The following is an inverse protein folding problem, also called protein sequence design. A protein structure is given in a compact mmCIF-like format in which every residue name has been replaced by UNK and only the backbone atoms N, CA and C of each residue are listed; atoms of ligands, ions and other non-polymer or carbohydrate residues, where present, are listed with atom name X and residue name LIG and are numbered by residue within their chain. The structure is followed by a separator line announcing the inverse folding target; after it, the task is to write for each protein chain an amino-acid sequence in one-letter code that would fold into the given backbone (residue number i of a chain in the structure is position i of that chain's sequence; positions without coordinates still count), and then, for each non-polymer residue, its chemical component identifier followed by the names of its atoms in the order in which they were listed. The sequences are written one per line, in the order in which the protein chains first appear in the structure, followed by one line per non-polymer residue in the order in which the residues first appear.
data_IF_254610092319
#
_entry.id   IF_254610092319
#
_cell.length_a   1.000
_cell.length_b   1.000
_cell.length_c   1.000
_cell.angle_alpha   90.00
_cell.angle_beta   90.00
_cell.angle_gamma   90.00
#
_symmetry.space_group_name_H-M   'P 1'
#
loop_
_entity.id
_entity.type
_entity.pdbx_description
1 polymer ?
#
# COMPACT_ATOMS: atom_id res chain seq x y z
N UNK A 1 0.54 -35.69 0.72
CA UNK A 1 1.07 -34.67 0.30
C UNK A 1 1.10 -33.59 1.36
N UNK A 2 1.92 -32.94 1.04
CA UNK A 2 1.60 -31.73 1.69
C UNK A 2 0.41 -30.82 0.91
N UNK A 3 -0.51 -30.86 1.81
CA UNK A 3 -1.55 -29.75 0.77
C UNK A 3 -0.97 -28.47 1.15
N UNK A 4 -1.13 -28.28 -0.24
CA UNK A 4 -0.60 -26.31 -0.51
C UNK A 4 -1.33 -25.78 0.43
N UNK A 5 -0.56 -24.56 1.07
CA UNK A 5 -0.85 -23.06 1.97
C UNK A 5 -2.30 -22.50 1.30
N UNK A 6 -2.75 -22.06 1.30
CA UNK A 6 -3.90 -20.62 1.21
C UNK A 6 -2.95 -19.38 0.47
N UNK A 7 -1.92 -19.05 1.26
CA UNK A 7 -0.91 -18.30 0.59
C UNK A 7 -0.26 -18.61 -0.39
N UNK A 8 -0.17 -19.15 -0.75
CA UNK A 8 0.27 -19.95 -2.49
C UNK A 8 -0.81 -20.42 -3.05
N UNK A 9 -1.41 -20.80 -2.70
CA UNK A 9 -3.06 -20.86 -3.59
C UNK A 9 -3.06 -19.26 -4.44
N UNK A 10 -3.15 -18.49 -3.69
CA UNK A 10 -3.47 -16.91 -3.85
C UNK A 10 -2.00 -16.58 -4.68
N UNK A 11 -0.97 -16.87 -4.30
CA UNK A 11 -0.10 -16.18 -5.45
C UNK A 11 -0.36 -16.79 -6.39
N UNK A 12 -0.39 -18.26 -7.07
CA UNK A 12 -0.37 -19.34 -7.98
C UNK A 12 -1.38 -18.56 -8.66
N UNK A 13 -3.28 -18.05 -8.32
CA UNK A 13 -4.03 -17.23 -8.81
C UNK A 13 -3.08 -16.10 -9.66
N UNK A 14 -1.79 -15.49 -9.32
CA UNK A 14 -1.81 -14.36 -9.54
C UNK A 14 -1.83 -13.27 -8.94
N UNK A 15 -2.27 -13.17 -7.48
CA UNK A 15 -2.36 -12.12 -6.95
C UNK A 15 -1.14 -12.22 -5.94
N UNK A 16 -0.22 -10.88 -5.50
CA UNK A 16 0.85 -10.88 -5.14
C UNK A 16 0.22 -10.55 -3.76
N UNK A 17 1.12 -11.25 -2.93
CA UNK A 17 0.97 -11.40 -1.45
C UNK A 17 1.91 -10.45 -0.84
N UNK A 18 1.42 -8.80 0.22
CA UNK A 18 2.41 -8.13 0.48
C UNK A 18 2.43 -8.13 2.44
N UNK A 19 3.16 -8.01 2.45
CA UNK A 19 3.07 -7.45 4.45
C UNK A 19 3.23 -6.46 4.29
N UNK A 20 1.57 -5.80 5.10
CA UNK A 20 1.80 -4.50 5.75
C UNK A 20 2.22 -4.30 7.02
N UNK A 21 3.34 -4.27 6.77
CA UNK A 21 4.79 -4.27 8.76
C UNK A 21 5.83 -4.16 7.76
N UNK A 22 7.05 -3.49 8.63
CA UNK A 22 8.43 -3.59 8.81
C UNK A 22 8.42 -2.97 10.17
N UNK A 23 9.72 -3.80 10.46
CA UNK A 23 10.62 -3.57 12.18
C UNK A 23 11.67 -4.03 11.40
N UNK A 24 12.42 -3.70 12.65
CA UNK A 24 13.96 -4.20 12.59
C UNK A 24 14.04 -5.66 12.93
N UNK A 25 13.36 -5.32 14.25
CA UNK A 25 13.34 -6.92 14.68
C UNK A 25 12.78 -7.75 13.64
N UNK A 26 11.67 -7.80 13.02
CA UNK A 26 11.11 -8.86 11.41
C UNK A 26 12.57 -8.95 10.47
N UNK A 27 13.71 -8.17 10.22
CA UNK A 27 15.11 -8.14 9.98
C UNK A 27 15.98 -9.18 10.40
N UNK A 28 16.17 -8.63 11.48
CA UNK A 28 16.98 -8.99 12.47
C UNK A 28 17.11 -10.77 12.92
N UNK A 29 15.89 -11.15 12.63
CA UNK A 29 15.27 -12.44 13.21
C UNK A 29 15.40 -13.11 12.23
N UNK A 30 15.29 -12.35 11.07
CA UNK A 30 15.18 -13.20 9.84
C UNK A 30 13.44 -13.73 9.39
N UNK A 31 12.94 -12.93 10.45
CA UNK A 31 11.23 -13.90 10.24
C UNK A 31 10.77 -13.01 8.87
N UNK A 32 11.23 -11.94 8.15
CA UNK A 32 10.72 -11.12 7.03
C UNK A 32 11.45 -12.54 5.98
N UNK A 33 12.54 -12.77 5.40
CA UNK A 33 13.08 -13.82 4.65
C UNK A 33 12.20 -15.25 4.83
N UNK A 34 11.86 -15.91 6.37
CA UNK A 34 11.11 -16.94 6.29
C UNK A 34 9.55 -16.76 5.77
N UNK A 35 9.24 -15.51 5.94
CA UNK A 35 7.29 -15.21 5.19
C UNK A 35 7.79 -15.45 3.67
N UNK A 36 9.04 -14.66 3.30
CA UNK A 36 9.16 -14.75 1.88
C UNK A 36 9.19 -16.43 0.93
N UNK A 37 10.19 -17.27 2.37
CA UNK A 37 10.10 -18.75 1.83
C UNK A 37 9.16 -19.22 2.00
N UNK A 38 8.54 -19.32 2.84
CA UNK A 38 7.33 -20.03 3.31
C UNK A 38 5.75 -19.68 3.28
N UNK A 39 5.63 -18.32 3.08
CA UNK A 39 4.24 -18.28 2.82
C UNK A 39 3.94 -17.23 1.48
N UNK A 40 4.55 -17.05 0.66
CA UNK A 40 4.82 -16.53 -0.56
C UNK A 40 4.59 -15.51 -0.45
N UNK A 41 5.00 -14.39 0.63
CA UNK A 41 5.36 -12.87 0.73
C UNK A 41 6.58 -12.49 -0.63
N UNK A 42 5.86 -11.47 -1.42
CA UNK A 42 6.54 -11.20 -2.58
C UNK A 42 6.85 -9.03 -2.60
N UNK A 43 6.32 -9.12 -1.40
CA UNK A 43 6.94 -7.34 -1.28
C UNK A 43 6.08 -7.12 0.03
N UNK A 44 6.19 -5.89 0.85
CA UNK A 44 5.51 -4.65 1.66
C UNK A 44 5.29 -3.47 1.39
N UNK A 45 4.85 -3.25 2.41
CA UNK A 45 4.02 -1.92 2.70
C UNK A 45 4.62 -1.80 4.07
N UNK A 46 4.97 -0.18 4.01
CA UNK A 46 5.01 0.67 5.38
C UNK A 46 4.04 2.34 5.55
N UNK A 47 3.79 2.72 6.61
CA UNK A 47 2.94 4.25 7.15
C UNK A 47 3.53 4.14 8.24
N UNK A 48 3.27 5.53 8.92
CA UNK A 48 3.52 6.29 9.68
C UNK A 48 3.42 5.13 11.35
N UNK A 49 2.05 4.77 10.80
CA UNK A 49 1.83 3.83 12.04
C UNK A 49 2.66 2.60 12.52
N UNK A 50 2.97 1.90 11.74
CA UNK A 50 3.82 0.84 11.20
C UNK A 50 5.10 1.36 12.28
N UNK A 51 5.56 2.48 11.90
CA UNK A 51 7.02 2.73 12.13
C UNK A 51 6.53 3.72 13.53
N UNK A 52 5.76 3.92 14.17
CA UNK A 52 5.40 4.83 15.42
C UNK A 52 5.41 3.18 16.58
N UNK A 53 4.74 2.47 16.13
CA UNK A 53 4.88 0.92 16.58
C UNK A 53 6.10 0.17 17.30
N UNK A 54 6.57 0.16 15.78
CA UNK A 54 8.21 -0.77 15.67
C UNK A 54 8.93 0.21 16.62
N UNK A 55 8.91 1.55 16.60
CA UNK A 55 10.21 2.51 17.18
C UNK A 55 9.52 2.50 18.59
N UNK A 56 8.49 2.40 19.05
CA UNK A 56 8.40 2.62 20.45
C UNK A 56 8.62 1.68 21.76
N UNK A 57 8.31 0.49 20.83
CA UNK A 57 8.14 -0.82 21.89
C UNK A 57 9.47 -1.63 21.38
N UNK A 58 10.51 -1.16 20.54
CA UNK A 58 11.71 -2.16 19.94
C UNK A 58 13.01 -1.31 20.53
N UNK A 59 13.83 -1.98 21.32
CA UNK A 59 15.34 -1.38 21.81
C UNK A 59 15.98 -1.47 20.43
N UNK A 60 16.01 -2.20 19.42
CA UNK A 60 16.43 -2.78 18.36
C UNK A 60 16.83 -1.01 17.18
N UNK A 61 16.32 -0.22 17.48
CA UNK A 61 16.25 1.03 17.31
C UNK A 61 17.26 2.15 17.99
N UNK A 62 17.67 1.80 18.88
CA UNK A 62 18.07 2.39 20.08
C UNK A 62 19.78 2.86 19.55
N UNK A 63 20.25 1.93 19.43
CA UNK A 63 21.76 2.06 18.32
C UNK A 63 21.85 3.31 17.10
N UNK A 64 21.02 2.76 16.54
CA UNK A 64 20.56 3.83 14.83
C UNK A 64 20.66 4.99 15.22
N UNK A 65 19.98 5.66 16.38
CA UNK A 65 19.37 6.57 17.26
C UNK A 65 20.51 7.32 17.74
N UNK A 66 21.19 6.36 18.60
CA UNK A 66 22.85 7.18 18.69
C UNK A 66 23.69 7.39 17.82
N UNK A 67 23.94 6.92 16.69
CA UNK A 67 24.78 7.07 15.86
C UNK A 67 24.33 8.54 15.04
N UNK A 68 23.34 8.29 14.80
CA UNK A 68 22.08 9.50 13.86
C UNK A 68 22.25 10.43 14.45
N UNK A 69 21.75 10.50 16.03
CA UNK A 69 21.75 11.68 17.02
C UNK A 69 23.60 12.57 17.19
N UNK A 70 25.11 11.66 16.75
CA UNK A 70 25.93 11.84 16.58
C UNK A 70 26.20 12.36 15.32
N UNK A 71 25.92 12.16 14.14
CA UNK A 71 25.96 12.84 13.07
C UNK A 71 25.15 13.89 12.59
N UNK A 72 24.05 14.32 13.89
CA UNK A 72 24.11 15.97 14.12
C UNK A 72 22.15 15.85 13.58
N UNK A 73 21.51 14.45 12.82
CA UNK A 73 20.80 14.14 12.63
C UNK A 73 19.77 14.22 13.58
N UNK A 74 18.12 14.81 13.46
CA UNK A 74 16.74 14.64 14.11
C UNK A 74 15.47 14.83 13.90
N UNK A 75 14.65 14.83 14.55
CA UNK A 75 13.64 14.72 13.59
C UNK A 75 12.92 14.28 12.79
N UNK A 76 12.31 14.32 11.47
CA UNK A 76 12.02 14.50 10.61
C UNK A 76 13.16 13.35 9.85
N UNK A 77 14.31 13.94 9.61
CA UNK A 77 15.85 13.19 8.84
C UNK A 77 16.12 12.27 9.60
N UNK A 78 16.40 12.51 10.78
CA UNK A 78 16.88 10.85 11.72
C UNK A 78 15.32 9.92 11.74
N UNK A 79 14.27 10.24 11.30
CA UNK A 79 13.51 9.31 11.14
C UNK A 79 13.50 8.53 9.83
N UNK A 80 13.76 9.31 8.68
CA UNK A 80 13.84 8.80 7.09
C UNK A 80 15.44 8.13 7.47
N UNK A 81 16.05 8.48 8.02
CA UNK A 81 17.54 7.53 7.92
C UNK A 81 17.24 6.08 8.75
N UNK A 82 16.76 6.23 9.66
CA UNK A 82 16.21 4.74 10.36
C UNK A 82 15.59 3.77 9.32
N UNK A 83 14.36 4.45 8.54
CA UNK A 83 13.20 4.23 7.47
C UNK A 83 14.09 3.38 6.20
N UNK A 84 14.74 4.28 6.14
CA UNK A 84 15.77 3.63 4.74
C UNK A 84 16.53 3.04 5.27
N UNK A 85 17.24 2.82 6.15
CA UNK A 85 18.03 1.68 6.48
C UNK A 85 17.40 0.64 6.80
N UNK A 86 16.19 0.16 6.78
CA UNK A 86 15.62 -0.30 7.55
C UNK A 86 14.25 -1.22 5.46
N UNK A 87 14.02 -0.38 5.12
CA UNK A 87 13.41 -0.32 3.80
C UNK A 87 14.57 -1.03 2.46
N UNK A 88 15.69 -0.31 2.58
CA UNK A 88 16.89 -0.68 1.80
C UNK A 88 17.34 -2.33 1.77
N UNK A 89 16.99 -2.63 3.35
CA UNK A 89 17.54 -4.50 3.57
C UNK A 89 16.12 -5.00 3.44
N UNK A 90 15.27 -4.97 3.42
CA UNK A 90 14.24 -5.08 3.20
C UNK A 90 13.86 -5.39 1.66
N UNK A 91 14.48 -4.25 0.86
CA UNK A 91 14.39 -4.04 -0.67
C UNK A 91 15.27 -5.31 -1.19
N UNK A 92 16.68 -5.62 -0.78
CA UNK A 92 17.42 -6.84 -0.76
C UNK A 92 16.96 -7.50 -0.59
N UNK A 93 16.47 -8.19 0.37
CA UNK A 93 15.48 -9.60 0.76
C UNK A 93 14.65 -10.08 -0.86
N UNK A 94 13.74 -8.71 -1.04
CA UNK A 94 13.19 -9.17 -1.90
C UNK A 94 13.30 -8.95 -3.38
N UNK A 95 14.96 -8.55 -4.00
CA UNK A 95 15.54 -8.26 -5.01
C UNK A 95 15.79 -9.67 -5.66
N UNK A 96 15.46 -10.68 -5.19
CA UNK A 96 15.72 -11.95 -6.15
C UNK A 96 14.12 -12.17 -7.18
N UNK A 97 12.93 -11.50 -6.36
CA UNK A 97 11.71 -11.92 -6.69
C UNK A 97 11.88 -10.65 -8.16
N UNK A 98 12.36 -9.75 -7.34
CA UNK A 98 12.20 -8.63 -8.95
C UNK A 98 12.91 -9.19 -9.58
N UNK A 99 14.01 -9.61 -9.67
CA UNK A 99 14.65 -9.56 -10.87
C UNK A 99 14.75 -10.42 -11.46
N UNK A 100 13.76 -11.97 -10.71
CA UNK A 100 13.08 -13.24 -11.50
C UNK A 100 11.73 -13.01 -11.90
N UNK A 101 10.83 -11.84 -11.65
CA UNK A 101 9.51 -11.39 -12.33
C UNK A 101 9.80 -9.90 -13.39
N UNK A 102 11.19 -9.57 -13.40
CA UNK A 102 11.54 -8.74 -14.31
C UNK A 102 10.37 -7.34 -14.12
N UNK A 103 10.75 -7.48 -12.47
CA UNK A 103 9.93 -6.30 -12.19
C UNK A 103 8.67 -6.18 -11.50
N UNK A 104 8.04 -6.89 -12.19
CA UNK A 104 6.73 -6.94 -11.75
C UNK A 104 6.38 -7.04 -10.26
N UNK A 105 6.96 -7.79 -9.62
CA UNK A 105 6.42 -7.89 -7.91
C UNK A 105 8.33 -7.73 -7.46
N UNK A 106 8.41 -8.10 -6.03
CA UNK A 106 9.72 -7.76 -5.54
C UNK A 106 10.09 -6.49 -5.11
N UNK A 107 8.80 -5.64 -4.39
CA UNK A 107 8.42 -4.38 -4.21
C UNK A 107 8.50 -3.98 -2.61
N UNK A 108 9.20 -2.77 -2.26
CA UNK A 108 9.03 -2.27 -0.66
C UNK A 108 8.15 -0.77 -0.98
N UNK A 109 7.55 -0.21 -0.08
CA UNK A 109 7.45 1.04 -0.24
C UNK A 109 7.42 1.86 0.90
N UNK A 110 7.73 3.16 1.29
CA UNK A 110 8.53 4.18 1.64
C UNK A 110 7.57 5.14 1.43
N UNK A 111 6.73 5.87 2.44
CA UNK A 111 6.15 6.90 2.74
C UNK A 111 6.30 8.08 2.71
N UNK A 112 6.23 9.06 1.59
CA UNK A 112 6.33 10.51 2.30
C UNK A 112 5.55 10.96 3.20
N UNK A 113 6.40 12.36 3.91
CA UNK A 113 5.63 12.63 5.23
C UNK A 113 4.18 12.99 4.99
N UNK A 114 3.27 12.98 5.58
CA UNK A 114 1.72 12.71 5.41
C UNK A 114 1.61 14.38 5.53
N UNK A 115 2.21 15.09 5.66
CA UNK A 115 2.23 16.55 6.16
C UNK A 115 2.40 16.88 5.10
N UNK A 116 2.67 16.81 3.63
CA UNK A 116 2.44 16.91 2.52
C UNK A 116 1.51 16.50 1.31
N UNK A 117 0.54 15.61 2.14
CA UNK A 117 -0.90 15.55 1.54
C UNK A 117 -1.71 16.19 0.68
N UNK A 118 -1.52 17.55 0.92
CA UNK A 118 -2.31 19.12 0.18
C UNK A 118 -1.01 19.91 -0.25
N UNK A 119 0.14 19.07 -0.48
CA UNK A 119 0.84 20.20 -1.20
C UNK A 119 1.41 19.44 -2.49
N UNK A 120 1.48 19.95 -3.78
CA UNK A 120 1.95 18.89 -4.81
C UNK A 120 3.77 19.28 -5.13
N UNK A 121 4.20 20.49 -5.24
CA UNK A 121 5.79 20.67 -5.10
C UNK A 121 6.41 20.00 -3.75
N UNK A 122 6.07 19.97 -2.86
CA UNK A 122 6.57 19.84 -1.55
C UNK A 122 6.96 17.98 -1.86
N UNK A 123 5.56 17.53 -1.64
CA UNK A 123 5.57 16.07 -2.22
C UNK A 123 6.24 15.71 -3.40
N UNK A 124 6.84 16.44 -4.69
CA UNK A 124 7.29 15.63 -5.58
C UNK A 124 8.87 15.65 -5.12
N UNK A 125 9.15 16.91 -4.69
CA UNK A 125 10.25 17.50 -4.08
C UNK A 125 11.04 15.61 -3.15
N UNK A 126 10.18 15.41 -2.28
CA UNK A 126 10.54 14.62 -1.15
C UNK A 126 10.53 13.80 -1.78
N UNK A 127 9.43 13.53 -3.14
CA UNK A 127 9.75 11.93 -3.33
C UNK A 127 11.10 11.83 -4.23
N UNK A 128 11.88 12.72 -5.06
CA UNK A 128 12.56 12.23 -5.76
C UNK A 128 13.91 12.69 -4.81
N UNK A 129 13.88 12.98 -3.54
CA UNK A 129 14.84 12.93 -2.62
C UNK A 129 15.32 11.79 -1.96
N UNK A 130 13.55 11.25 -1.31
CA UNK A 130 13.75 9.58 -0.72
C UNK A 130 14.14 9.12 -1.79
N UNK A 131 13.56 8.61 -2.89
CA UNK A 131 13.82 7.48 -4.06
C UNK A 131 15.14 7.60 -4.21
N UNK A 132 15.88 8.76 -4.53
CA UNK A 132 17.63 8.95 -4.52
C UNK A 132 18.25 8.50 -3.61
N UNK A 133 17.95 8.76 -2.57
CA UNK A 133 18.98 8.00 -1.46
C UNK A 133 18.51 6.70 -0.95
N UNK A 134 17.09 6.10 -1.21
CA UNK A 134 17.01 4.42 -1.08
C UNK A 134 18.08 3.61 -2.04
N UNK A 135 18.73 4.18 -3.04
CA UNK A 135 18.97 3.67 -3.89
C UNK A 135 18.76 2.49 -4.47
N UNK A 136 17.89 1.92 -4.65
CA UNK A 136 17.10 0.66 -4.68
C UNK A 136 16.12 0.59 -5.87
N UNK A 137 16.16 -0.32 -7.24
CA UNK A 137 15.48 -0.11 -8.28
C UNK A 137 13.87 -0.59 -7.99
N UNK A 138 13.96 -1.24 -6.52
CA UNK A 138 12.52 -1.86 -6.30
C UNK A 138 11.60 -1.37 -5.25
N UNK A 139 12.09 -0.36 -5.08
CA UNK A 139 11.95 0.97 -3.90
C UNK A 139 10.58 1.61 -4.41
N UNK A 140 9.40 1.40 -4.63
CA UNK A 140 8.28 2.63 -4.37
C UNK A 140 8.01 3.56 -3.36
N UNK A 141 7.65 4.85 -4.10
CA UNK A 141 7.54 6.05 -2.96
C UNK A 141 6.09 6.23 -3.07
N UNK A 142 5.23 6.19 -1.76
CA UNK A 142 4.18 5.99 -1.89
C UNK A 142 3.75 7.30 -1.34
N UNK A 143 2.46 7.80 -2.39
CA UNK A 143 2.12 9.23 -2.49
C UNK A 143 0.46 9.35 -2.28
N UNK A 144 0.21 10.09 -1.45
CA UNK A 144 -1.35 10.39 -1.04
C UNK A 144 -2.15 10.33 -2.51
N UNK A 145 -3.28 9.72 -3.09
CA UNK A 145 -3.70 9.75 -3.94
C UNK A 145 -5.35 11.43 -3.97
N UNK A 146 -4.71 12.44 -3.30
CA UNK A 146 -5.64 13.48 -2.66
C UNK A 146 -5.44 14.73 -4.53
N UNK A 147 -6.55 15.31 -4.34
CA UNK A 147 -6.02 16.49 -5.59
C UNK A 147 -5.01 16.91 -6.08
N UNK A 148 -4.14 17.40 -4.61
CA UNK A 148 -3.06 18.13 -4.61
C UNK A 148 -1.96 16.76 -4.88
N UNK A 149 -2.02 15.44 -4.65
CA UNK A 149 -0.77 14.46 -4.79
C UNK A 149 -0.97 13.88 -6.35
N UNK A 150 -2.09 14.25 -6.72
CA UNK A 150 -2.05 13.57 -8.82
C UNK A 150 -1.57 14.18 -9.05
N UNK A 151 -0.99 15.89 -8.96
CA UNK A 151 -0.10 16.33 -9.92
C UNK A 151 1.17 15.94 -9.44
N UNK A 152 1.56 15.57 -8.19
CA UNK A 152 2.89 14.97 -7.78
C UNK A 152 3.50 13.97 -8.61
N UNK A 153 2.04 12.74 -8.31
CA UNK A 153 1.57 11.75 -8.81
C UNK A 153 2.58 11.19 -10.80
N UNK A 154 1.68 12.23 -11.44
CA UNK A 154 2.24 12.46 -13.09
C UNK A 154 3.61 13.05 -13.04
N UNK A 155 4.19 13.99 -12.31
CA UNK A 155 5.52 14.10 -12.22
C UNK A 155 6.56 13.08 -11.76
N UNK A 156 6.31 12.55 -10.56
CA UNK A 156 7.15 11.43 -10.14
C UNK A 156 7.49 10.66 -11.07
N UNK A 157 6.34 9.74 -11.83
CA UNK A 157 5.94 9.09 -13.31
C UNK A 157 6.71 9.20 -14.38
N UNK A 158 6.45 11.00 -14.59
CA UNK A 158 7.02 11.17 -15.70
C UNK A 158 9.07 11.36 -15.45
N UNK A 159 9.13 12.00 -14.28
CA UNK A 159 11.04 11.42 -13.42
C UNK A 159 11.37 10.29 -13.58
N UNK A 160 10.45 9.03 -14.09
CA UNK A 160 10.69 7.68 -13.18
C UNK A 160 11.13 7.13 -12.69
N UNK A 161 9.89 7.75 -11.47
CA UNK A 161 10.35 7.24 -9.98
C UNK A 161 8.76 6.33 -9.64
N UNK A 162 9.00 5.00 -9.42
CA UNK A 162 7.97 4.05 -9.30
C UNK A 162 7.21 4.68 -7.48
N UNK A 163 6.05 4.62 -8.08
CA UNK A 163 5.04 5.11 -7.08
C UNK A 163 3.65 4.10 -6.96
N UNK A 164 3.48 3.88 -5.08
CA UNK A 164 2.48 3.35 -4.52
C UNK A 164 1.62 4.55 -4.11
N UNK A 165 0.64 4.61 -5.21
CA UNK A 165 -0.61 5.58 -5.00
C UNK A 165 -1.49 5.27 -3.90
N UNK A 166 -1.86 5.95 -2.06
CA UNK A 166 -2.44 5.15 -1.15
C UNK A 166 -3.66 6.46 -1.44
N UNK A 167 -3.84 5.75 0.25
CA UNK A 167 -5.11 6.82 0.72
C UNK A 167 -6.35 6.85 -0.90
N UNK A 168 -6.74 5.71 -1.47
CA UNK A 168 -7.83 5.68 -2.37
C UNK A 168 -9.10 4.44 -2.18
N UNK A 169 -10.06 5.32 -1.72
CA UNK A 169 -11.62 4.59 -1.44
C UNK A 169 -12.48 4.31 -2.24
N UNK A 170 -12.73 5.14 -3.45
CA UNK A 170 -13.31 4.66 -4.67
C UNK A 170 -12.55 4.80 -5.39
N UNK A 171 -13.95 3.98 -6.58
CA UNK A 171 -13.37 3.76 -7.89
C UNK A 171 -12.92 5.25 -8.97
N UNK A 172 -13.64 5.90 -8.43
CA UNK A 172 -13.68 7.70 -8.29
C UNK A 172 -11.79 8.11 -8.55
N UNK A 173 -11.95 7.72 -7.14
CA UNK A 173 -10.11 7.88 -6.65
C UNK A 173 -9.04 6.89 -7.83
N UNK A 174 -9.59 5.69 -7.71
CA UNK A 174 -8.84 4.65 -8.29
C UNK A 174 -8.75 5.67 -9.98
N UNK A 175 -9.64 5.89 -10.46
CA UNK A 175 -9.72 6.23 -12.01
C UNK A 175 -8.76 7.28 -12.03
N UNK A 176 -8.93 8.48 -10.98
CA UNK A 176 -8.02 9.56 -10.89
C UNK A 176 -6.76 9.52 -11.45
N UNK A 177 -6.13 8.55 -10.21
CA UNK A 177 -4.45 7.96 -9.93
C UNK A 177 -4.25 7.14 -11.00
N UNK A 178 -4.67 6.38 -11.84
CA UNK A 178 -4.69 5.91 -12.95
C UNK A 178 -4.81 6.57 -13.92
N UNK A 179 -5.29 7.61 -14.31
CA UNK A 179 -5.27 8.78 -15.37
C UNK A 179 -3.89 9.14 -15.20
N UNK A 180 -3.43 10.06 -13.80
CA UNK A 180 -2.20 10.35 -13.63
C UNK A 180 -1.21 9.76 -13.59
N UNK A 181 -1.13 8.09 -13.50
CA UNK A 181 -0.29 7.48 -13.86
C UNK A 181 -0.06 7.33 -15.44
N UNK A 182 -1.00 7.33 -15.78
CA UNK A 182 -1.13 7.24 -17.53
C UNK A 182 -0.41 8.79 -18.30
N UNK A 183 -0.51 9.92 -17.89
CA UNK A 183 -0.28 10.97 -18.72
C UNK A 183 1.32 11.15 -18.07
N UNK A 184 2.28 10.70 -16.79
CA UNK A 184 3.14 10.29 -16.73
C UNK A 184 4.12 9.01 -17.57
N UNK A 185 3.53 8.22 -17.82
CA UNK A 185 4.14 7.22 -18.73
C UNK A 185 3.58 7.98 -20.69
N UNK A 186 2.98 8.40 -20.69
CA UNK A 186 2.71 8.70 -22.30
C UNK A 186 3.53 9.87 -22.64
N UNK A 187 3.39 10.86 -21.57
CA UNK A 187 4.74 12.14 -21.46
C UNK A 187 6.25 11.33 -21.86
N UNK A 188 6.46 9.93 -20.72
CA UNK A 188 7.66 9.84 -21.13
C UNK A 188 7.72 8.87 -21.81
N UNK A 189 6.80 8.55 -23.26
CA UNK A 189 6.84 8.14 -24.42
C UNK A 189 7.31 9.00 -25.38
N UNK A 190 6.86 10.24 -25.49
CA UNK A 190 6.60 11.13 -26.19
C UNK A 190 8.19 11.55 -26.27
N UNK A 191 8.59 11.77 -24.82
CA UNK A 191 10.19 12.44 -24.22
C UNK A 191 11.01 11.02 -25.02
N UNK A 192 10.49 9.98 -25.77
CA UNK A 192 11.75 9.04 -26.03
C UNK A 192 11.98 8.03 -24.89
N UNK A 193 11.66 8.57 -23.83
CA UNK A 193 12.10 7.68 -22.49
C UNK A 193 11.83 6.61 -22.22
N UNK A 194 12.42 5.72 -21.40
CA UNK A 194 12.04 3.85 -20.90
C UNK A 194 10.46 4.41 -20.40
N UNK A 195 9.06 4.00 -20.41
CA UNK A 195 7.95 3.79 -19.75
C UNK A 195 8.02 2.50 -19.36
N UNK A 196 8.60 1.82 -18.40
CA UNK A 196 8.80 0.88 -18.04
C UNK A 196 9.14 1.78 -16.29
N UNK A 197 8.13 2.59 -15.50
CA UNK A 197 8.00 3.15 -14.35
C UNK A 197 6.91 2.05 -13.57
N UNK A 198 6.99 1.42 -12.62
CA UNK A 198 6.31 0.70 -11.87
C UNK A 198 5.26 1.56 -11.09
N UNK A 199 3.97 1.16 -10.60
CA UNK A 199 2.98 1.82 -10.16
C UNK A 199 2.45 0.68 -9.43
N UNK A 200 2.09 0.68 -8.20
CA UNK A 200 0.37 0.07 -7.76
C UNK A 200 -0.63 1.39 -7.26
N UNK A 201 -1.90 1.10 -7.31
CA UNK A 201 -2.60 2.32 -6.66
C UNK A 201 -3.36 1.11 -5.71
N UNK A 202 -3.14 1.80 -4.49
CA UNK A 202 -3.80 0.84 -2.86
C UNK A 202 -4.76 1.50 -2.62
N UNK A 203 -6.68 0.88 -2.33
CA UNK A 203 -7.50 0.83 -2.10
C UNK A 203 -7.70 0.52 -1.07
N UNK A 204 -8.75 1.22 0.08
CA UNK A 204 -8.43 0.94 1.22
C UNK A 204 -10.16 0.22 1.33
N UNK A 205 -9.90 -0.80 2.01
CA UNK A 205 -11.46 -1.65 2.17
C UNK A 205 -11.71 -1.80 3.56
N UNK A 206 -11.25 -1.97 4.66
CA UNK A 206 -12.06 -2.49 6.10
C UNK A 206 -12.52 -1.15 6.34
N UNK A 207 -11.87 -0.09 6.54
CA UNK A 207 -12.50 1.17 6.41
C UNK A 207 -13.99 1.73 5.97
N UNK A 208 -14.52 0.87 4.79
CA UNK A 208 -15.74 1.20 4.65
C UNK A 208 -16.60 0.53 5.54
N UNK A 209 -16.29 -0.89 5.94
CA UNK A 209 -17.61 -1.45 6.54
C UNK A 209 -17.26 -0.72 8.22
N UNK A 210 -16.19 -0.15 9.06
CA UNK A 210 -16.05 -0.04 10.03
C UNK A 210 -16.92 1.73 9.89
N UNK A 211 -17.02 2.11 8.97
CA UNK A 211 -17.70 3.60 8.99
C UNK A 211 -18.98 3.31 9.23
N UNK A 212 -19.61 2.30 8.35
CA UNK A 212 -20.57 1.88 8.02
C UNK A 212 -21.59 1.11 9.15
N UNK A 213 -20.84 0.78 10.39
CA UNK A 213 -20.88 -0.35 11.54
C UNK A 213 -22.22 -0.01 12.47
N UNK A 214 -22.96 -0.70 12.80
CA UNK A 214 -24.58 0.14 13.27
C UNK A 214 -25.47 0.83 12.76
N UNK A 215 -24.70 1.41 11.59
CA UNK A 215 -25.49 2.31 10.78
C UNK A 215 -26.65 1.59 9.38
N UNK A 216 -26.31 0.30 9.43
CA UNK A 216 -27.33 -0.23 8.29
C UNK A 216 -27.60 -1.61 9.02
N UNK A 217 -28.71 -2.11 8.18
CA UNK A 217 -29.07 -4.06 8.93
C UNK A 217 -28.23 -4.44 8.45
N UNK A 218 -27.99 -6.32 9.60
CA UNK A 218 -27.17 -6.19 9.63
C UNK A 218 -26.21 -7.67 8.82
N UNK A 219 -27.76 -7.70 8.17
CA UNK A 219 -27.62 -8.44 6.52
C UNK A 219 -26.49 -7.84 5.94
N UNK A 220 -26.07 -6.42 5.24
CA UNK A 220 -25.36 -5.58 4.79
C UNK A 220 -23.78 -5.36 5.55
N UNK A 221 -23.75 -5.80 6.81
CA UNK A 221 -22.10 -5.81 7.78
C UNK A 221 -21.31 -6.52 7.00
N UNK A 222 -20.28 -5.78 6.78
CA UNK A 222 -19.08 -5.97 6.15
C UNK A 222 -18.65 -6.19 5.03
N UNK A 223 -19.92 -5.33 3.60
CA UNK A 223 -19.98 -5.91 2.44
C UNK A 223 -19.44 -4.96 1.42
N UNK A 224 -19.71 -3.47 2.38
CA UNK A 224 -19.44 -2.00 1.75
C UNK A 224 -18.03 -2.20 0.55
N UNK A 225 -17.41 -2.64 1.91
CA UNK A 225 -16.01 -2.64 1.46
C UNK A 225 -15.45 -3.81 0.36
N UNK A 226 -16.06 -4.55 0.11
CA UNK A 226 -16.20 -5.39 -0.58
C UNK A 226 -16.73 -5.32 -2.06
N UNK A 227 -17.85 -4.61 -1.67
CA UNK A 227 -19.19 -4.39 -3.12
C UNK A 227 -17.94 -3.03 -3.58
N UNK A 228 -17.35 -1.88 -3.01
CA UNK A 228 -16.83 -0.85 -3.93
C UNK A 228 -15.16 -1.49 -4.50
N UNK A 229 -14.66 -2.72 -3.65
CA UNK A 229 -13.34 -3.52 -4.24
C UNK A 229 -14.06 -3.86 -6.03
N UNK A 230 -15.13 -4.46 -5.70
CA UNK A 230 -15.25 -4.74 -6.81
C UNK A 230 -15.91 -4.13 -7.87
N UNK A 231 -16.22 -3.31 -7.46
CA UNK A 231 -16.66 -1.77 -8.36
C UNK A 231 -15.41 -1.26 -9.26
N UNK A 232 -14.17 -1.42 -8.38
CA UNK A 232 -13.02 -0.57 -8.47
C UNK A 232 -12.07 -1.97 -9.39
N UNK A 233 -12.35 -2.44 -9.04
CA UNK A 233 -11.50 -3.88 -9.87
C UNK A 233 -12.23 -4.11 -11.26
N UNK A 234 -13.40 -3.52 -11.79
CA UNK A 234 -14.23 -3.54 -12.71
C UNK A 234 -13.76 -2.86 -13.86
N UNK A 235 -13.30 -1.38 -12.36
CA UNK A 235 -12.29 -0.08 -13.71
C UNK A 235 -11.24 -0.16 -14.12
N UNK A 236 -10.25 -1.27 -13.04
CA UNK A 236 -9.09 -1.53 -13.73
C UNK A 236 -8.88 -2.47 -14.75
N UNK A 237 -10.12 -3.37 -14.75
CA UNK A 237 -10.24 -4.64 -16.13
C UNK A 237 -10.14 -3.92 -16.79
N UNK A 238 -11.34 -3.28 -16.94
CA UNK A 238 -11.91 -1.85 -18.31
C UNK A 238 -10.37 -1.55 -18.64
N UNK A 239 -10.11 -0.81 -17.81
CA UNK A 239 -8.81 0.32 -18.31
C UNK A 239 -7.84 -0.44 -19.00
N UNK A 240 -7.57 -1.60 -18.57
CA UNK A 240 -6.62 -2.84 -19.24
C UNK A 240 -6.90 -3.27 -20.02
N UNK A 241 -8.05 -3.17 -21.01
CA UNK A 241 -8.68 -3.30 -22.22
C UNK A 241 -9.03 -2.31 -23.01
N UNK A 242 -8.66 -0.61 -22.52
CA UNK A 242 -8.80 0.36 -23.33
C UNK A 242 -7.87 0.09 -24.51
N UNK A 243 -8.54 1.07 -25.79
CA UNK A 243 -7.21 1.35 -26.92
C UNK A 243 -5.86 1.96 -26.43
N UNK A 244 -6.56 2.98 -25.55
CA UNK A 244 -5.55 3.82 -24.77
C UNK A 244 -4.58 3.20 -24.03
N UNK A 245 -4.72 2.33 -23.07
CA UNK A 245 -3.80 1.39 -22.45
C UNK A 245 -2.58 0.34 -22.95
N UNK A 246 -3.89 -0.07 -24.52
CA UNK A 246 -2.91 -1.13 -25.70
C UNK A 246 -1.62 -0.60 -26.12
N UNK A 247 -2.06 0.93 -26.49
CA UNK A 247 -0.86 1.89 -27.14
C UNK A 247 -0.10 2.06 -26.13
N UNK A 248 -0.33 2.35 -24.52
CA UNK A 248 0.74 2.61 -23.91
C UNK A 248 2.05 1.39 -24.05
N UNK A 249 0.50 0.28 -23.51
CA UNK A 249 1.25 -1.33 -23.34
C UNK A 249 2.29 -1.40 -24.36
N UNK A 250 1.92 -1.75 -25.33
CA UNK A 250 2.50 -1.63 -26.89
C UNK A 250 3.90 -0.82 -26.99
N UNK A 251 4.09 0.26 -26.33
CA UNK A 251 5.33 1.12 -26.20
C UNK A 251 5.65 0.66 -25.48
N UNK A 252 5.71 -0.40 -24.52
CA UNK A 252 6.46 -1.46 -23.32
C UNK A 252 6.28 -0.99 -21.66
N UNK A 253 5.23 0.15 -21.81
CA UNK A 253 4.75 0.56 -20.25
C UNK A 253 4.50 -0.64 -19.47
N UNK A 254 4.56 -0.99 -18.27
CA UNK A 254 3.65 -2.00 -17.60
C UNK A 254 2.15 -0.98 -17.03
N UNK A 255 1.44 -2.26 -16.25
CA UNK A 255 0.44 -1.53 -15.85
C UNK A 255 0.16 -1.03 -14.62
N UNK A 256 -0.32 0.22 -14.04
CA UNK A 256 -0.36 0.16 -12.68
C UNK A 256 -1.35 -0.52 -11.89
N UNK A 257 -0.52 -1.55 -11.36
CA UNK A 257 -1.30 -2.63 -10.41
C UNK A 257 -2.37 -2.61 -9.21
N UNK A 258 -3.55 -2.64 -9.19
CA UNK A 258 -4.48 -2.71 -8.45
C UNK A 258 -4.04 -2.74 -7.15
N UNK A 259 -4.16 -2.62 -5.80
CA UNK A 259 -3.51 -3.03 -4.33
C UNK A 259 -4.64 -2.85 -3.90
N UNK A 260 -4.94 -3.83 -2.90
CA UNK A 260 -5.99 -4.08 -1.63
C UNK A 260 -5.18 -3.69 -0.70
N UNK A 261 -5.51 -2.76 0.34
CA UNK A 261 -5.21 -2.44 1.75
C UNK A 261 -5.86 -2.10 2.30
N UNK A 262 -5.47 -2.52 3.58
CA UNK A 262 -6.44 -2.15 4.97
C UNK A 262 -7.58 -3.71 4.93
N UNK A 263 -6.65 -4.84 4.63
CA UNK A 263 -7.72 -5.58 4.24
C UNK A 263 -7.34 -7.03 5.51
N UNK A 264 -7.51 -6.18 6.98
CA UNK A 264 -7.74 -6.39 8.18
C UNK A 264 -9.11 -6.46 8.50
N UNK A 265 -9.85 -7.84 8.49
CA UNK A 265 -10.72 -7.21 9.37
C UNK A 265 -11.12 -6.98 11.06
N UNK A 266 -12.28 -5.69 10.29
CA UNK A 266 -12.17 -5.37 11.96
C UNK A 266 -13.36 -5.71 12.93
N UNK A 267 -14.77 -6.49 12.42
CA UNK A 267 -15.26 -7.26 13.06
C UNK A 267 -14.75 -8.22 14.25
N UNK A 268 -15.07 -8.47 14.80
CA UNK A 268 -14.47 -9.77 16.05
C UNK A 268 -15.21 -10.91 15.61
N UNK A 269 -16.93 -10.37 14.83
CA UNK A 269 -17.47 -11.35 14.54
C UNK A 269 -17.55 -12.10 13.55
N UNK A 270 -16.73 -11.60 12.29
CA UNK A 270 -16.86 -11.97 11.13
C UNK A 270 -15.14 -12.68 10.91
N UNK A 271 -15.00 -13.56 9.86
CA UNK A 271 -13.47 -14.50 9.45
C UNK A 271 -12.50 -13.32 9.61
N UNK A 272 -11.27 -13.19 10.36
CA UNK A 272 -10.24 -12.34 10.48
C UNK A 272 -9.20 -12.64 8.30
N UNK A 273 -10.01 -13.98 7.74
CA UNK A 273 -9.52 -13.79 6.55
C UNK A 273 -10.34 -12.86 5.33
N UNK A 274 -11.47 -12.49 5.63
CA UNK A 274 -13.18 -12.02 5.26
C UNK A 274 -12.11 -10.97 4.21
N UNK A 275 -11.76 -10.17 3.79
CA UNK A 275 -11.13 -9.53 2.62
C UNK A 275 -10.16 -10.17 1.99
N UNK A 276 -9.54 -11.18 2.20
CA UNK A 276 -8.53 -12.22 1.59
C UNK A 276 -9.07 -12.71 0.57
N UNK A 277 -10.41 -13.66 1.15
CA UNK A 277 -10.76 -14.29 0.35
C UNK A 277 -11.94 -13.55 -0.64
N UNK A 278 -12.65 -12.80 -0.36
CA UNK A 278 -13.16 -11.76 -1.00
C UNK A 278 -12.74 -10.96 -2.23
N UNK A 279 -11.59 -10.94 -1.84
CA UNK A 279 -10.83 -10.48 -2.88
C UNK A 279 -9.42 -10.86 -3.70
N UNK A 280 -9.81 -11.92 -3.68
CA UNK A 280 -8.89 -13.16 -4.15
C UNK A 280 -9.10 -12.58 -5.76
N UNK A 281 -8.02 -12.18 -6.64
CA UNK A 281 -7.96 -11.94 -7.89
C UNK A 281 -6.67 -11.83 -8.74
N UNK A 282 -6.51 -12.66 -10.11
CA UNK A 282 -5.28 -12.16 -10.87
C UNK A 282 -5.05 -10.69 -10.87
N UNK A 283 -3.58 -10.58 -11.39
CA UNK A 283 -2.79 -8.94 -11.53
C UNK A 283 -3.32 -8.06 -11.02
N UNK A 284 -3.86 -8.33 -9.11
CA UNK A 284 -3.68 -7.62 -8.07
C UNK A 284 -2.92 -8.05 -6.83
N UNK A 285 -2.67 -7.03 -6.01
CA UNK A 285 -1.79 -7.34 -4.56
C UNK A 285 -2.85 -6.98 -3.85
N UNK A 286 -2.27 -7.57 -2.68
CA UNK A 286 -3.41 -7.47 -1.31
C UNK A 286 -2.27 -7.34 -0.26
N UNK A 287 -2.16 -6.75 0.67
CA UNK A 287 -1.15 -5.88 1.04
C UNK A 287 -2.18 -6.05 2.69
N UNK A 288 -1.19 -7.25 3.33
CA UNK A 288 -1.88 -7.42 4.71
C UNK A 288 -1.43 -7.74 6.04
N UNK A 289 -1.72 -7.06 7.17
CA UNK A 289 -1.02 -7.43 8.32
C UNK A 289 -0.78 -8.86 8.65
N UNK A 290 0.34 -8.83 9.37
CA UNK A 290 1.17 -10.06 9.68
C UNK A 290 0.03 -10.66 10.59
N UNK A 291 -0.92 -10.74 11.52
CA UNK A 291 -1.83 -11.21 11.97
C UNK A 291 -2.98 -11.84 10.74
N UNK A 292 -3.30 -10.97 9.88
CA UNK A 292 -4.29 -11.97 8.79
C UNK A 292 -3.56 -12.70 7.58
N UNK A 293 -1.81 -12.54 7.60
CA UNK A 293 -1.07 -13.72 6.92
C UNK A 293 -1.23 -14.76 7.57
N UNK A 294 -0.92 -15.02 9.02
CA UNK A 294 -0.83 -15.87 9.98
C UNK A 294 -2.10 -16.78 9.50
N UNK A 295 -3.52 -16.01 9.76
CA UNK A 295 -4.60 -16.56 9.45
C UNK A 295 -4.71 -17.35 8.39
N UNK A 296 -4.44 -16.56 7.05
CA UNK A 296 -4.56 -17.20 6.11
C UNK A 296 -3.83 -18.26 5.70
N UNK A 297 -2.91 -18.58 6.38
CA UNK A 297 -1.42 -19.44 6.05
C UNK A 297 -1.99 -20.82 7.05
N UNK A 298 -2.67 -20.39 8.19
CA UNK A 298 -2.90 -21.51 9.54
C UNK A 298 -4.18 -22.13 8.30
N UNK A 299 -5.25 -21.10 8.26
CA UNK A 299 -7.04 -21.71 8.61
C UNK A 299 -7.36 -21.23 6.70
N UNK A 300 -6.94 -20.02 6.16
CA UNK A 300 -7.71 -20.05 4.94
C UNK A 300 -8.08 -20.65 3.93
N UNK A 301 -8.69 -20.61 3.35
CA UNK A 301 -9.36 -21.48 2.10
C UNK A 301 -9.69 -20.20 0.99
N UNK A 302 -9.68 -21.13 -0.31
CA UNK A 302 -9.58 -19.98 -1.54
C UNK A 302 -10.85 -20.71 -2.16
N UNK A 303 -12.25 -20.49 -2.03
CA UNK A 303 -13.23 -20.94 -3.10
C UNK A 303 -13.69 -20.30 -4.09
N UNK A 304 -13.63 -18.95 -3.95
CA UNK A 304 -13.73 -18.47 -4.76
C UNK A 304 -13.03 -17.08 -5.59
N UNK A 305 -13.03 -16.62 -6.75
CA UNK A 305 -12.24 -15.62 -7.74
C UNK A 305 -13.16 -14.78 -7.55
N UNK A 306 -12.94 -12.91 -7.82
CA UNK A 306 -13.77 -11.77 -7.69
C UNK A 306 -13.73 -11.82 -9.62
N UNK A 307 -15.19 -11.68 -9.99
CA UNK A 307 -15.17 -11.40 -10.91
C UNK A 307 -15.09 -10.31 -12.17
N UNK A 308 -14.55 -10.04 -13.06
CA UNK A 308 -13.92 -9.43 -13.91
C UNK A 308 -14.96 -8.23 -14.25
N UNK A 309 -16.49 -8.32 -13.98
CA UNK A 309 -17.58 -7.59 -14.61
C UNK A 309 -17.94 -6.88 -13.26
N UNK A 310 -17.67 -7.29 -11.82
CA UNK A 310 -17.55 -6.64 -10.63
C UNK A 310 -18.99 -7.16 -10.07
N UNK A 311 -19.59 -8.34 -10.59
CA UNK A 311 -20.27 -9.14 -10.24
C UNK A 311 -21.83 -8.61 -9.69
N UNK A 312 -21.93 -9.00 -8.51
CA UNK A 312 -23.33 -8.13 -7.94
C UNK A 312 -23.18 -6.72 -7.17
N UNK A 313 -21.67 -6.04 -7.48
CA UNK A 313 -21.27 -5.06 -6.95
C UNK A 313 -22.43 -3.60 -6.43
N UNK A 314 -22.74 -3.42 -7.84
CA UNK A 314 -23.66 -2.58 -8.18
C UNK A 314 -24.83 -2.64 -7.05
N UNK A 315 -25.34 -3.68 -7.42
CA UNK A 315 -26.99 -4.14 -6.18
C UNK A 315 -26.74 -3.39 -4.85
N UNK A 316 -25.10 -4.35 -4.45
CA UNK A 316 -25.07 -4.08 -3.32
C UNK A 316 -24.89 -2.29 -3.09
N UNK A 317 -24.19 -1.78 -3.81
CA UNK A 317 -24.29 -0.30 -3.30
C UNK A 317 -25.69 0.06 -3.46
N UNK A 318 -26.35 0.06 -4.21
CA UNK A 318 -27.64 0.35 -4.70
C UNK A 318 -28.66 -0.01 -3.16
N UNK A 319 -27.97 -0.67 -2.37
CA UNK A 319 -28.65 -1.45 -1.08
C UNK A 319 -28.32 -0.34 0.01
N UNK A 320 -26.87 0.13 -0.07
CA UNK A 320 -26.49 0.75 0.97
C UNK A 320 -26.97 2.14 0.64
N UNK A 321 -27.03 2.77 -0.56
CA UNK A 321 -27.89 4.49 -1.11
C UNK A 321 -29.43 4.31 -0.46
N UNK A 322 -30.19 2.83 -0.55
CA UNK A 322 -31.46 2.83 0.18
C UNK A 322 -31.61 2.91 1.65
N UNK A 323 -30.08 2.10 2.65
CA UNK A 323 -30.16 2.86 3.82
C UNK A 323 -29.21 3.81 3.94
N UNK A 324 -29.40 4.87 3.39
CA UNK A 324 -29.06 6.02 3.80
C UNK A 324 -27.41 6.50 3.56
N UNK A 325 -26.75 5.74 3.04
CA UNK A 325 -25.71 5.82 2.82
C UNK A 325 -24.85 6.57 1.57
N UNK A 326 -24.68 7.40 1.37
CA UNK A 326 -24.13 8.32 -0.13
C UNK A 326 -22.70 7.50 0.33
N UNK A 327 -22.38 7.14 -0.95
CA UNK A 327 -21.01 5.95 -1.25
C UNK A 327 -20.25 7.18 -1.78
N UNK A 328 -20.79 8.34 -2.35
CA UNK A 328 -19.27 9.51 -2.79
C UNK A 328 -18.88 10.68 -1.91
N UNK A 329 -19.59 11.07 -0.87
CA UNK A 329 -19.64 11.63 0.11
C UNK A 329 -18.96 10.65 1.27
N UNK A 330 -19.15 9.53 2.05
CA UNK A 330 -18.45 8.94 2.48
C UNK A 330 -16.78 8.44 2.26
N UNK A 331 -16.69 8.30 0.57
CA UNK A 331 -15.63 8.24 0.22
C UNK A 331 -14.63 9.30 0.54
N UNK A 332 -15.37 10.67 0.00
CA UNK A 332 -14.21 11.74 0.53
C UNK A 332 -14.37 11.71 1.94
N UNK A 333 -15.08 11.49 2.49
CA UNK A 333 -14.90 11.57 4.16
C UNK A 333 -13.41 10.96 4.39
N UNK A 334 -13.64 9.33 4.34
CA UNK A 334 -12.46 8.29 4.50
C UNK A 334 -11.17 8.95 3.88
N UNK A 335 -11.54 9.27 2.59
CA UNK A 335 -9.81 9.95 2.52
C UNK A 335 -9.47 10.94 3.39
N UNK A 336 -10.39 11.83 3.58
CA UNK A 336 -9.67 12.87 4.23
C UNK A 336 -9.20 12.60 5.66
N UNK A 337 -10.59 11.51 6.68
CA UNK A 337 -9.87 11.31 7.81
C UNK A 337 -8.14 10.10 7.43
N UNK A 338 -8.70 9.33 6.58
CA UNK A 338 -7.35 8.47 6.09
C UNK A 338 -6.16 9.95 6.71
N UNK A 339 -5.61 10.81 5.66
CA UNK A 339 -4.95 11.82 5.70
C UNK A 339 -4.97 12.34 7.30
N UNK A 340 -6.23 12.81 8.02
CA UNK A 340 -5.69 13.28 9.19
C UNK A 340 -5.06 12.43 10.29
N UNK A 341 -5.79 10.44 10.05
CA UNK A 341 -4.95 9.60 11.03
C UNK A 341 -3.66 9.33 10.62
N UNK A 342 -2.65 9.76 9.41
CA UNK A 342 -1.91 9.18 9.11
C UNK A 342 -0.92 10.49 9.73
N UNK A 343 -1.59 12.01 9.63
CA UNK A 343 -0.66 13.12 10.59
C UNK A 343 -0.93 12.90 11.88
N UNK A 344 -1.91 12.26 12.27
CA UNK A 344 -1.45 11.78 13.97
C UNK A 344 -0.55 10.97 14.49
N UNK A 345 -0.65 9.41 13.68
CA UNK A 345 0.46 8.54 14.05
C UNK A 345 1.90 9.27 13.25
N UNK A 346 2.21 10.38 12.45
CA UNK A 346 3.62 11.22 12.18
C UNK A 346 3.80 11.72 13.56
N UNK A 347 3.16 12.69 13.76
CA UNK A 347 3.07 13.35 15.15
C UNK A 347 3.34 12.69 16.31
N UNK A 348 2.58 11.29 16.34
CA UNK A 348 3.16 10.60 17.33
C UNK A 348 4.30 9.37 17.61
N UNK A 349 4.88 9.59 16.15
CA UNK A 349 6.47 9.07 15.74
C UNK A 349 7.30 10.25 15.89
N UNK A 350 7.15 11.23 15.87
CA UNK A 350 8.21 12.11 15.74
C UNK A 350 8.19 12.35 17.68
N UNK A 351 7.06 12.67 18.56
CA UNK A 351 7.27 12.81 20.13
C UNK A 351 8.13 11.52 20.43
N UNK A 352 7.46 9.94 19.61
CA UNK A 352 8.31 8.93 20.18
C UNK A 352 10.28 9.15 19.89
N UNK A 353 10.43 9.62 18.67
CA UNK A 353 11.58 10.13 18.30
C UNK A 353 12.37 10.87 19.07
N UNK A 354 11.53 12.01 19.40
CA UNK A 354 12.06 12.72 20.34
C UNK A 354 12.42 12.52 21.80
N UNK A 355 11.32 11.77 22.24
CA UNK A 355 11.33 11.46 23.71
C UNK A 355 13.12 10.07 23.68
N UNK A 356 12.56 9.27 22.98
CA UNK A 356 13.86 8.31 23.02
C UNK A 356 15.56 9.00 22.48
N UNK A 357 15.07 9.88 21.69
CA UNK A 357 16.54 10.56 21.34
C UNK A 357 16.70 11.67 22.96
N UNK A 358 16.32 12.12 23.28
CA UNK A 358 16.42 13.08 24.73
C UNK A 358 17.04 11.74 25.58
N UNK A 359 16.47 10.68 25.80
CA UNK A 359 16.59 9.27 26.72
C UNK A 359 18.40 9.01 26.26
N UNK A 360 18.31 8.72 24.75
CA UNK A 360 19.90 8.10 24.84
C UNK A 360 20.99 8.85 24.59
N UNK A 361 20.49 10.59 24.95
CA UNK A 361 21.60 11.68 24.54
C UNK A 361 22.25 11.26 25.78
N UNK A 362 21.48 11.39 27.45
CA UNK A 362 21.35 11.39 29.07
C UNK A 362 22.40 10.20 29.06
N UNK A 363 22.40 9.00 28.28
CA UNK A 363 23.15 7.86 29.05
C UNK A 363 24.42 7.83 28.51
N UNK A 364 24.53 9.13 27.39
CA UNK A 364 26.49 8.95 26.76
C UNK A 364 26.77 9.23 27.58
#
# INVERSE_FOLDING_TARGET
MKTMKATQLLHNLGQSLWLDNITRDLLNTGTLKRYIDELSVTGLTSNPTIFDHAIKNSSAYDAGIRTKLNEGKSGEELFFELALEDLTRAADLFKPIYDCTDGVDGWVSLEVSPLLAHETASTLTAAKSLHARAGRPNLLIKIPGTKEGLPAIEEAIFAGIPVNVTLLFSREHYVAAAEAFLRGIERRIDAGLNPQVASVASVFVSRWDAAVAGKVASTLNNKLGIAIAKRTYKAYRDLLGSPRWQRVYNAGARPQRLLWASTGTKDPKASDVLYIKALAAPFTVNTMPEGTLKALADHGDLSEIMSADGGDCEKLVDQFATAGIDVCELAATLQDEGAKSFVNSWNDLMSVIASKSATLAKAS
#
